data_IF_539518518308
#
_entry.id   IF_539518518308
#
_cell.length_a   1.000
_cell.length_b   1.000
_cell.length_c   1.000
_cell.angle_alpha   90.00
_cell.angle_beta   90.00
_cell.angle_gamma   90.00
#
_symmetry.space_group_name_H-M   'P 1'
#
loop_
_entity.id
_entity.type
_entity.pdbx_description
1 polymer ?
#
# COMPACT_ATOMS: atom_id res chain seq x y z
N UNK A 1 16.70 -19.07 4.41
CA UNK A 1 15.89 -18.16 3.72
C UNK A 1 16.24 -16.78 3.52
N UNK A 2 16.52 -15.96 2.10
CA UNK A 2 17.17 -14.73 1.64
C UNK A 2 15.99 -13.40 2.31
N UNK A 3 16.77 -12.42 2.50
CA UNK A 3 15.68 -11.28 2.26
C UNK A 3 14.68 -11.04 1.16
N UNK A 4 15.21 -11.31 0.07
CA UNK A 4 14.15 -11.62 -1.41
C UNK A 4 12.68 -12.74 -0.65
N UNK A 5 13.42 -13.76 -0.36
CA UNK A 5 12.28 -14.66 0.04
C UNK A 5 11.54 -14.07 0.69
N UNK A 6 11.43 -13.74 1.91
CA UNK A 6 11.02 -12.96 2.99
C UNK A 6 9.90 -11.75 2.18
N UNK A 7 10.45 -11.20 1.70
CA UNK A 7 9.81 -10.09 0.80
C UNK A 7 8.86 -10.44 -0.23
N UNK A 8 8.92 -11.86 -1.17
CA UNK A 8 8.34 -12.25 -1.48
C UNK A 8 7.04 -12.68 -1.01
N UNK A 9 6.98 -13.64 0.41
CA UNK A 9 6.62 -14.32 1.53
C UNK A 9 5.59 -13.06 1.54
N UNK A 10 5.78 -12.14 1.97
CA UNK A 10 5.23 -10.96 3.20
C UNK A 10 4.57 -9.88 1.92
N UNK A 11 4.86 -9.60 1.29
CA UNK A 11 4.07 -8.27 0.54
C UNK A 11 2.70 -9.71 -0.49
N UNK A 12 1.85 -8.63 -1.19
CA UNK A 12 1.10 -8.99 -1.69
C UNK A 12 1.83 -9.30 -3.20
N UNK A 13 1.11 -10.52 -4.10
CA UNK A 13 1.77 -10.73 -4.98
C UNK A 13 1.73 -9.30 -6.29
N UNK A 14 2.58 -9.22 -6.97
CA UNK A 14 2.13 -8.38 -8.20
C UNK A 14 2.17 -6.75 -7.60
N UNK A 15 2.16 -6.58 -6.66
CA UNK A 15 2.15 -4.99 -5.62
C UNK A 15 3.51 -4.73 -6.09
N UNK A 16 3.29 -3.38 -6.09
CA UNK A 16 4.32 -2.36 -6.64
C UNK A 16 5.27 -1.77 -4.90
N UNK A 17 5.21 -2.89 -4.24
CA UNK A 17 5.89 -2.60 -2.85
C UNK A 17 7.26 -2.74 -2.51
N UNK A 18 8.23 -2.28 -2.13
CA UNK A 18 9.43 -2.33 -1.36
C UNK A 18 9.54 -2.14 0.28
N UNK A 19 9.34 -3.50 1.01
CA UNK A 19 9.76 -3.06 2.51
C UNK A 19 10.99 -2.26 2.75
N UNK A 20 11.23 -0.97 3.11
CA UNK A 20 12.14 -0.57 3.78
C UNK A 20 12.64 -0.66 5.30
N UNK A 21 11.36 -0.86 6.42
CA UNK A 21 12.59 -1.20 7.69
C UNK A 21 11.25 -2.69 8.09
N UNK A 22 11.57 -3.47 8.78
CA UNK A 22 11.00 -4.28 8.97
C UNK A 22 10.84 -4.64 10.97
N UNK A 23 9.65 -4.22 11.85
CA UNK A 23 10.50 -4.59 13.45
C UNK A 23 9.20 -5.33 13.70
N UNK A 24 9.87 -6.18 14.61
CA UNK A 24 9.44 -6.96 16.07
C UNK A 24 8.42 -6.43 16.82
N UNK A 25 6.95 -6.91 17.80
CA UNK A 25 6.86 -6.14 19.00
C UNK A 25 6.25 -7.24 19.43
N UNK A 26 5.89 -6.95 20.83
CA UNK A 26 4.76 -7.82 21.60
C UNK A 26 3.76 -8.12 20.95
N UNK A 27 3.42 -7.18 19.75
CA UNK A 27 1.95 -6.99 19.35
C UNK A 27 1.93 -7.95 17.93
N UNK A 28 2.90 -8.46 17.76
CA UNK A 28 3.30 -8.74 16.13
C UNK A 28 4.44 -8.23 15.32
N UNK A 29 4.26 -8.32 14.30
CA UNK A 29 5.24 -7.84 12.78
C UNK A 29 4.92 -6.16 12.56
N UNK A 30 5.73 -5.33 12.20
CA UNK A 30 5.28 -4.25 11.45
C UNK A 30 6.28 -4.40 10.33
N UNK A 31 5.64 -3.82 9.12
CA UNK A 31 6.33 -3.83 7.67
C UNK A 31 6.41 -2.12 7.53
N UNK A 32 7.19 -0.96 6.93
CA UNK A 32 7.00 -0.05 6.82
C UNK A 32 7.37 -0.43 5.28
N UNK A 33 6.44 0.17 4.52
CA UNK A 33 6.21 -0.15 3.09
C UNK A 33 6.37 0.95 2.36
N UNK A 34 6.82 1.39 0.94
CA UNK A 34 6.79 2.05 0.52
C UNK A 34 6.25 1.48 -1.20
N UNK A 35 5.93 2.56 -1.84
CA UNK A 35 5.11 2.35 -3.57
C UNK A 35 6.17 2.55 -4.15
N UNK A 36 6.97 1.69 -5.35
CA UNK A 36 8.15 1.45 -5.82
C UNK A 36 7.61 2.23 -7.26
N UNK A 37 6.42 2.69 -7.67
CA UNK A 37 5.70 3.42 -9.37
C UNK A 37 6.44 4.54 -9.25
N UNK A 38 7.06 5.06 -10.18
CA UNK A 38 7.40 6.35 -10.71
C UNK A 38 6.51 7.45 -10.48
N UNK A 39 5.10 7.30 -11.09
CA UNK A 39 3.63 7.83 -11.23
C UNK A 39 2.58 7.51 -10.95
N UNK A 40 1.55 8.27 -10.58
CA UNK A 40 0.01 7.10 -10.16
C UNK A 40 -0.80 8.16 -11.27
N UNK A 41 -1.73 7.45 -11.66
CA UNK A 41 -2.53 8.42 -12.29
C UNK A 41 -3.95 8.95 -11.51
N UNK A 42 -4.33 10.50 -12.60
CA UNK A 42 -5.34 11.12 -11.53
C UNK A 42 -7.10 9.97 -11.49
N UNK A 43 -7.39 9.68 -10.49
CA UNK A 43 -9.18 9.24 -10.84
C UNK A 43 -9.69 10.23 -11.43
N UNK A 44 -9.46 11.29 -11.72
CA UNK A 44 -10.78 11.66 -12.34
C UNK A 44 -11.14 11.95 -13.83
N UNK A 45 -9.53 12.40 -14.35
CA UNK A 45 -8.94 12.21 -15.66
C UNK A 45 -7.84 11.33 -16.22
N UNK A 46 -7.39 10.75 -15.11
CA UNK A 46 -7.09 9.53 -15.81
C UNK A 46 -5.38 9.51 -16.33
N UNK A 47 -5.16 10.66 -16.38
CA UNK A 47 -3.73 11.15 -16.59
C UNK A 47 -2.35 11.02 -15.69
N UNK A 48 -1.46 10.08 -16.08
CA UNK A 48 0.10 10.16 -15.26
C UNK A 48 0.46 11.53 -14.93
N UNK A 49 0.92 11.45 -13.41
CA UNK A 49 1.83 12.91 -13.03
C UNK A 49 2.89 11.85 -12.10
N UNK A 50 4.06 12.64 -12.37
CA UNK A 50 4.96 12.24 -11.12
C UNK A 50 5.59 13.15 -10.25
N UNK A 51 4.73 14.44 -10.32
CA UNK A 51 5.18 15.69 -9.23
C UNK A 51 3.97 15.29 -8.01
N UNK A 52 5.03 14.62 -6.91
CA UNK A 52 4.66 14.57 -5.59
C UNK A 52 4.19 15.81 -4.70
N UNK A 53 3.16 16.31 -4.32
CA UNK A 53 2.71 17.32 -3.54
C UNK A 53 3.26 16.73 -1.99
N UNK A 54 3.03 15.32 -1.71
CA UNK A 54 3.21 15.28 -0.25
C UNK A 54 2.72 13.73 0.09
N UNK A 55 3.72 12.82 1.18
CA UNK A 55 3.36 11.57 1.36
C UNK A 55 2.59 11.67 3.00
N UNK A 56 2.42 10.42 3.51
CA UNK A 56 1.33 10.06 4.73
C UNK A 56 1.42 8.55 4.75
N UNK A 57 1.05 8.30 5.56
CA UNK A 57 1.39 6.73 6.52
C UNK A 57 -0.17 6.19 6.54
N UNK A 58 -0.02 5.18 6.04
CA UNK A 58 -1.29 4.40 5.79
C UNK A 58 -0.90 3.16 6.58
N UNK A 59 -2.17 3.23 8.01
CA UNK A 59 -1.74 2.12 8.27
C UNK A 59 -2.53 0.55 8.23
N UNK A 60 -2.28 -0.36 7.92
CA UNK A 60 -3.37 -1.87 7.25
C UNK A 60 -2.50 -3.18 7.87
N UNK A 61 -4.18 -3.59 8.92
CA UNK A 61 -3.75 -4.83 9.27
C UNK A 61 -3.97 -5.84 7.52
N UNK A 62 -2.71 -6.92 8.14
CA UNK A 62 -2.59 -7.83 6.99
C UNK A 62 -2.78 -9.43 7.43
N UNK A 63 -2.59 -9.85 6.80
CA UNK A 63 -2.30 -11.80 6.77
C UNK A 63 -1.45 -11.75 7.69
N UNK A 64 -1.82 -13.03 8.89
CA UNK A 64 -0.71 -13.14 9.73
C UNK A 64 0.60 -13.86 8.98
N UNK A 65 1.85 -13.21 9.44
CA UNK A 65 2.75 -14.25 8.56
C UNK A 65 2.88 -15.77 9.98
N UNK A 66 2.53 -16.97 9.64
CA UNK A 66 2.22 -18.12 10.63
C UNK A 66 1.24 -17.67 11.39
N UNK A 67 2.19 -17.57 12.76
CA UNK A 67 0.62 -17.52 13.88
C UNK A 67 0.96 -15.66 14.35
N UNK A 68 1.88 -14.60 13.95
CA UNK A 68 2.53 -13.72 13.87
C UNK A 68 1.44 -12.40 13.65
N UNK A 69 0.62 -12.08 14.24
CA UNK A 69 -0.14 -10.51 13.20
C UNK A 69 0.74 -10.09 12.62
N UNK A 70 0.51 -9.16 11.38
CA UNK A 70 1.12 -8.32 10.76
C UNK A 70 0.33 -6.85 10.10
N UNK A 71 1.46 -6.41 10.70
CA UNK A 71 0.80 -4.49 10.01
C UNK A 71 1.31 -3.74 9.24
N UNK A 72 0.62 -3.34 8.19
CA UNK A 72 1.85 -2.63 7.03
C UNK A 72 1.48 -1.65 7.40
N UNK A 73 2.94 -0.43 7.54
CA UNK A 73 2.42 1.16 7.49
C UNK A 73 3.12 1.24 6.30
N UNK A 74 2.23 1.61 5.22
CA UNK A 74 2.15 1.82 3.70
C UNK A 74 2.24 3.50 3.85
N UNK A 75 2.85 3.80 3.20
CA UNK A 75 3.83 5.36 2.50
C UNK A 75 3.37 5.59 1.78
N UNK A 76 2.51 6.51 1.58
CA UNK A 76 1.28 6.95 0.46
C UNK A 76 1.36 8.06 -0.31
N UNK A 77 1.81 8.50 -1.52
CA UNK A 77 2.05 9.49 -1.94
C UNK A 77 1.03 10.48 -2.63
N UNK A 78 0.55 11.71 -2.38
CA UNK A 78 -0.24 12.48 -2.87
C UNK A 78 0.14 13.27 -3.96
N UNK A 79 -0.46 13.31 -5.46
CA UNK A 79 0.16 13.66 -6.31
C UNK A 79 -0.54 15.43 -7.36
N UNK A 80 0.37 16.20 -7.87
CA UNK A 80 -0.22 17.58 -8.02
C UNK A 80 -1.01 16.03 -9.47
N UNK A 81 -2.06 16.79 -9.79
CA UNK A 81 -3.19 16.39 -10.85
C UNK A 81 -2.42 17.49 -12.14
N UNK A 82 -1.82 16.92 -13.21
CA UNK A 82 -1.04 17.71 -13.84
C UNK A 82 -1.97 18.35 -15.35
N UNK A 83 -2.85 17.88 -15.55
CA UNK A 83 -3.71 17.87 -16.20
C UNK A 83 -4.20 19.45 -16.40
N UNK A 84 -4.54 20.25 -17.41
CA UNK A 84 -5.45 21.33 -17.30
C UNK A 84 -6.63 20.94 -16.98
N UNK A 85 -7.59 22.05 -16.42
CA UNK A 85 -8.82 22.22 -17.01
C UNK A 85 -9.94 21.13 -15.90
N UNK A 86 -8.61 19.71 -15.10
CA UNK A 86 -9.03 18.76 -14.59
C UNK A 86 -9.78 19.57 -13.20
N UNK A 87 -10.87 19.18 -12.78
CA UNK A 87 -11.22 19.58 -11.57
C UNK A 87 -10.69 19.39 -9.73
N UNK A 88 -9.97 18.45 -10.16
CA UNK A 88 -8.83 18.18 -9.23
C UNK A 88 -7.32 18.18 -9.11
N UNK A 89 -6.85 18.99 -8.15
CA UNK A 89 -5.95 19.46 -8.06
C UNK A 89 -4.64 19.07 -7.47
N UNK A 90 -5.23 17.93 -6.64
CA UNK A 90 -4.26 16.93 -6.21
C UNK A 90 -4.98 15.61 -5.82
N UNK A 91 -4.48 14.26 -5.74
CA UNK A 91 -4.98 13.43 -5.77
C UNK A 91 -4.07 11.65 -5.25
N UNK A 92 -4.57 11.36 -4.50
CA UNK A 92 -3.90 10.35 -3.15
C UNK A 92 -3.71 8.98 -4.29
N UNK A 93 -2.56 8.59 -4.91
CA UNK A 93 -1.92 7.51 -5.37
C UNK A 93 -3.14 6.13 -5.13
N UNK A 94 -3.61 5.42 -5.60
CA UNK A 94 -4.17 4.25 -4.97
C UNK A 94 -3.47 3.03 -5.49
N UNK A 95 -3.42 1.56 -4.45
CA UNK A 95 -2.80 0.30 -4.51
C UNK A 95 -4.11 -0.42 -4.90
N UNK A 96 -4.63 -0.61 -5.55
CA UNK A 96 -6.08 -1.84 -5.33
C UNK A 96 -5.38 -2.96 -4.79
N UNK A 97 -4.34 -3.27 -5.37
CA UNK A 97 -3.49 -5.17 -5.34
C UNK A 97 -3.45 -4.79 -3.81
N UNK A 98 -3.40 -3.64 -3.04
CA UNK A 98 -2.81 -4.01 -1.56
C UNK A 98 -4.35 -3.73 -0.32
N UNK A 99 -4.81 -2.73 -1.07
CA UNK A 99 -6.29 -2.20 -0.13
C UNK A 99 -7.20 -1.08 -1.06
N UNK A 100 -7.97 -1.13 -1.20
CA UNK A 100 -9.18 -0.05 -1.37
C UNK A 100 -8.85 0.60 -0.40
N UNK A 101 -9.41 2.20 -1.29
CA UNK A 101 -8.96 3.29 -1.24
C UNK A 101 -9.63 3.54 0.36
N UNK A 102 -9.57 4.12 1.60
CA UNK A 102 -10.17 4.27 3.07
C UNK A 102 -10.31 2.79 3.75
N UNK A 103 -9.33 1.84 2.84
CA UNK A 103 -9.96 0.67 3.80
C UNK A 103 -8.93 0.55 5.21
N UNK A 104 -9.10 -0.29 5.98
CA UNK A 104 -7.79 -0.15 6.93
C UNK A 104 -7.36 -2.20 7.54
N UNK A 105 -7.41 -2.69 6.50
CA UNK A 105 -7.03 -3.99 5.83
C UNK A 105 -6.65 -4.49 4.90
N UNK A 106 -5.96 -4.72 4.94
CA UNK A 106 -5.36 -5.21 3.00
C UNK A 106 -6.74 -6.06 2.27
N UNK A 107 -6.53 -6.03 1.11
CA UNK A 107 -7.83 -6.68 -0.03
C UNK A 107 -7.49 -8.38 0.68
N UNK A 108 -6.21 -8.78 0.57
CA UNK A 108 -6.16 -10.19 0.97
C UNK A 108 -6.85 -10.92 2.28
N UNK A 109 -6.00 -9.84 3.03
CA UNK A 109 -6.79 -10.08 5.00
C UNK A 109 -8.62 -10.14 5.03
N UNK A 110 -9.07 -9.18 3.78
CA UNK A 110 -10.60 -8.92 4.14
C UNK A 110 -11.38 -10.25 3.26
N UNK A 111 -10.18 -10.62 2.07
CA UNK A 111 -10.93 -11.67 1.07
C UNK A 111 -10.87 -13.04 2.06
N UNK A 112 -9.70 -13.30 3.22
CA UNK A 112 -9.63 -14.59 3.80
C UNK A 112 -10.93 -14.38 4.81
N UNK A 113 -11.11 -13.16 5.58
CA UNK A 113 -12.26 -12.88 6.53
C UNK A 113 -13.44 -13.24 6.32
N UNK A 114 -13.76 -12.82 5.08
CA UNK A 114 -15.12 -12.91 4.23
C UNK A 114 -15.34 -14.56 3.41
N UNK A 115 -14.30 -15.15 3.28
CA UNK A 115 -14.69 -16.60 2.68
C UNK A 115 -14.75 -17.47 4.34
N UNK A 116 -14.16 -17.12 5.23
CA UNK A 116 -14.42 -18.30 6.69
C UNK A 116 -15.98 -17.83 7.26
N UNK A 117 -16.41 -16.87 6.76
CA UNK A 117 -18.10 -16.34 7.72
C UNK A 117 -18.90 -17.17 7.07
#
# INVERSE_FOLDING_TARGET
MTWNDICTDLLPPQAPLHIETMGLTERGMTLDVAITTSQAHCPTCTQPSTHVHSHYWRTLADLPWATTPVQLHLRVRRFWCETPHCARQTFTERVPQVAPCSARATARLRARQTSTG
#
